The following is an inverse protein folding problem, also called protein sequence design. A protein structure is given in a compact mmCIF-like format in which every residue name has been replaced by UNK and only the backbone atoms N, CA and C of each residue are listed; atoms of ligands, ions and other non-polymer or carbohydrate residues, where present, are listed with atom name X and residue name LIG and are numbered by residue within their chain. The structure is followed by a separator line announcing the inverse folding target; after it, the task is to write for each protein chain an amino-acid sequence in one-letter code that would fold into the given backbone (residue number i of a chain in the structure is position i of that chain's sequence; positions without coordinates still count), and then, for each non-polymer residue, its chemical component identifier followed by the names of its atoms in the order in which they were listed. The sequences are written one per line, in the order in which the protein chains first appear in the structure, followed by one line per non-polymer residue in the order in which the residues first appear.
data_IF_668866774761
#
_entry.id   IF_668866774761
#
_cell.length_a   1.000
_cell.length_b   1.000
_cell.length_c   1.000
_cell.angle_alpha   90.00
_cell.angle_beta   90.00
_cell.angle_gamma   90.00
#
_symmetry.space_group_name_H-M   'P 1'
#
loop_
_entity.id
_entity.type
_entity.pdbx_description
1 polymer ?
#
# COMPACT_ATOMS: atom_id res chain seq x y z
N UNK A 1 15.81 12.68 2.70
CA UNK A 1 15.59 12.01 3.31
C UNK A 1 15.54 10.54 3.00
N UNK A 2 16.44 9.56 2.65
CA UNK A 2 16.25 8.23 2.17
C UNK A 2 15.23 7.21 3.50
N UNK A 3 14.60 6.35 2.78
CA UNK A 3 14.04 5.33 3.82
C UNK A 3 15.20 4.54 4.55
N UNK A 4 15.76 4.07 5.56
CA UNK A 4 16.72 3.43 5.94
C UNK A 4 16.55 2.09 6.50
N UNK A 5 16.84 1.23 5.67
CA UNK A 5 16.05 -0.31 6.04
C UNK A 5 15.99 -0.93 7.19
N UNK A 6 17.48 -0.43 7.95
CA UNK A 6 17.61 -0.72 9.10
C UNK A 6 17.25 -0.39 9.98
N UNK A 7 16.49 0.54 10.72
CA UNK A 7 15.18 1.09 11.55
C UNK A 7 14.80 0.17 11.87
N UNK A 8 13.78 -0.53 11.02
CA UNK A 8 12.48 -1.34 10.92
C UNK A 8 13.01 -2.62 10.51
N UNK A 9 13.94 -3.51 10.07
CA UNK A 9 13.92 -4.56 9.63
C UNK A 9 15.02 -5.18 9.88
N UNK A 10 16.03 -4.66 10.65
CA UNK A 10 17.21 -5.32 11.26
C UNK A 10 16.67 -6.79 12.07
N UNK A 11 17.91 -7.67 12.03
CA UNK A 11 17.97 -8.74 12.69
C UNK A 11 17.92 -8.81 13.68
N UNK A 12 17.41 -8.48 14.61
CA UNK A 12 17.25 -9.11 16.27
C UNK A 12 16.44 -9.65 16.10
N UNK A 13 16.27 -10.88 16.24
CA UNK A 13 15.22 -12.05 16.17
C UNK A 13 13.98 -11.83 17.13
N UNK A 14 14.55 -11.29 18.59
CA UNK A 14 13.32 -11.29 19.57
C UNK A 14 12.54 -9.99 19.31
N UNK A 15 13.72 -9.04 18.47
CA UNK A 15 12.68 -7.57 17.93
C UNK A 15 11.93 -7.27 16.93
N UNK A 16 12.52 -8.47 15.82
CA UNK A 16 11.74 -8.80 14.97
C UNK A 16 10.02 -9.22 15.35
N UNK A 17 10.33 -10.30 15.83
CA UNK A 17 9.06 -10.73 16.50
C UNK A 17 7.72 -10.54 16.86
N UNK A 18 8.64 -9.11 18.09
CA UNK A 18 7.51 -8.19 18.94
C UNK A 18 7.32 -7.02 18.04
N UNK A 19 7.60 -6.69 16.52
CA UNK A 19 7.59 -5.90 15.61
C UNK A 19 6.24 -5.84 14.81
N UNK A 20 6.89 -7.61 14.00
CA UNK A 20 5.51 -8.13 13.52
C UNK A 20 4.57 -8.64 14.41
N UNK A 21 4.47 -9.05 15.62
CA UNK A 21 3.11 -8.95 16.52
C UNK A 21 2.60 -8.17 16.53
N UNK A 22 3.01 -6.61 16.72
CA UNK A 22 2.39 -5.56 16.98
C UNK A 22 1.83 -5.05 15.27
N UNK A 23 2.42 -5.46 14.07
CA UNK A 23 1.54 -5.35 12.67
C UNK A 23 0.60 -6.26 12.41
N UNK A 24 0.57 -7.22 12.84
CA UNK A 24 -0.02 -7.96 13.23
C UNK A 24 -1.68 -7.78 13.88
N UNK A 25 -0.98 -7.04 14.86
CA UNK A 25 -2.47 -6.73 16.00
C UNK A 25 -2.90 -5.75 15.38
N UNK A 26 -2.27 -4.80 14.46
CA UNK A 26 -2.33 -3.32 14.04
C UNK A 26 -3.07 -3.83 12.99
N UNK A 27 -3.48 -4.57 11.66
CA UNK A 27 -3.81 -5.22 11.18
C UNK A 27 -5.13 -5.90 11.56
N UNK A 28 -5.73 -6.50 12.46
CA UNK A 28 -6.21 -7.50 12.74
C UNK A 28 -7.69 -6.31 13.34
N UNK A 29 -7.29 -5.24 13.72
CA UNK A 29 -7.89 -3.98 13.92
C UNK A 29 -8.48 -3.48 12.79
N UNK A 30 -7.66 -3.30 11.87
CA UNK A 30 -8.08 -2.81 10.79
C UNK A 30 -8.96 -3.54 10.10
N UNK A 31 -8.77 -4.78 10.03
CA UNK A 31 -9.95 -5.34 9.39
C UNK A 31 -11.19 -5.23 9.93
N UNK A 32 -11.32 -5.64 11.35
CA UNK A 32 -12.45 -5.16 12.66
C UNK A 32 -13.08 -3.84 11.92
N UNK A 33 -12.12 -2.23 11.67
CA UNK A 33 -12.93 -1.63 11.12
C UNK A 33 -13.63 -1.09 9.65
N UNK A 34 -12.63 -2.34 8.57
CA UNK A 34 -13.40 -2.47 7.90
C UNK A 34 -14.76 -3.06 7.72
N UNK A 35 -14.86 -3.88 8.78
CA UNK A 35 -16.23 -4.76 8.67
C UNK A 35 -17.72 -3.86 8.95
N UNK A 36 -16.95 -2.57 9.54
CA UNK A 36 -17.70 -1.09 9.72
C UNK A 36 -18.33 -0.35 8.28
N UNK A 37 -17.74 -0.84 7.51
CA UNK A 37 -17.62 0.30 5.61
C UNK A 37 -18.94 -0.74 5.55
N UNK A 38 -20.09 0.63 5.26
CA UNK A 38 -21.27 -0.04 4.40
C UNK A 38 -20.84 -0.31 3.20
N UNK A 39 -19.86 0.51 2.19
CA UNK A 39 -19.72 0.35 0.63
C UNK A 39 -19.19 -1.08 0.78
N UNK A 40 -19.79 -2.04 0.09
CA UNK A 40 -19.01 -3.63 -0.10
C UNK A 40 -17.82 -3.64 -1.18
N UNK A 41 -17.91 -2.46 -2.06
CA UNK A 41 -16.56 -2.65 -2.94
C UNK A 41 -15.73 -1.98 -2.46
N UNK A 42 -15.71 -0.77 -1.47
CA UNK A 42 -14.62 -0.75 -0.39
C UNK A 42 -14.12 -1.43 0.21
N UNK A 43 -15.34 -1.79 1.57
CA UNK A 43 -15.16 -3.28 2.51
C UNK A 43 -13.71 -4.43 1.54
N UNK A 44 -14.30 -4.90 0.58
CA UNK A 44 -13.74 -5.72 -0.28
C UNK A 44 -12.54 -6.00 -0.12
N UNK A 45 -12.14 -4.57 -1.49
CA UNK A 45 -10.68 -3.95 -1.53
C UNK A 45 -9.92 -3.43 -0.66
N UNK A 46 -10.66 -2.90 0.36
CA UNK A 46 -9.85 -2.54 1.38
C UNK A 46 -9.32 -3.89 2.72
N UNK A 47 -9.99 -4.57 3.12
CA UNK A 47 -9.51 -6.34 3.36
C UNK A 47 -8.47 -6.49 2.36
N UNK A 48 -8.69 -6.84 1.04
CA UNK A 48 -7.40 -7.40 0.56
C UNK A 48 -6.31 -6.39 0.47
N UNK A 49 -6.54 -5.04 0.45
CA UNK A 49 -5.09 -4.53 0.45
C UNK A 49 -4.18 -4.93 1.96
N UNK A 50 -5.11 -4.67 2.47
CA UNK A 50 -4.25 -4.93 3.89
C UNK A 50 -3.69 -6.36 4.37
N UNK A 51 -4.62 -6.99 3.99
CA UNK A 51 -4.08 -8.68 4.13
C UNK A 51 -2.96 -8.69 3.25
N UNK A 52 -2.70 -7.60 2.00
CA UNK A 52 -1.58 -7.84 0.59
C UNK A 52 -0.58 -7.38 1.79
N UNK A 53 -0.56 -5.98 2.38
CA UNK A 53 0.42 -5.68 3.39
C UNK A 53 0.76 -6.37 4.47
N UNK A 54 -0.14 -7.45 5.16
CA UNK A 54 0.27 -8.12 5.87
C UNK A 54 1.44 -9.02 5.43
N UNK A 55 0.82 -10.13 4.36
CA UNK A 55 1.76 -11.00 3.65
C UNK A 55 2.80 -10.00 3.36
N UNK A 56 3.09 -8.81 2.32
CA UNK A 56 4.43 -8.28 2.23
C UNK A 56 5.37 -8.22 3.46
N UNK A 57 5.06 -7.85 4.89
CA UNK A 57 5.81 -7.48 5.82
C UNK A 57 6.23 -9.02 6.63
N UNK A 58 5.45 -10.32 6.04
CA UNK A 58 5.73 -11.81 6.22
C UNK A 58 6.39 -12.37 5.19
N UNK A 59 6.82 -11.68 4.38
CA UNK A 59 8.13 -12.62 3.57
C UNK A 59 9.20 -11.81 4.13
N UNK A 60 8.89 -10.21 4.39
CA UNK A 60 10.08 -9.50 4.32
C UNK A 60 10.86 -9.75 6.18
N UNK A 61 9.88 -10.39 7.19
CA UNK A 61 10.59 -10.77 8.39
C UNK A 61 10.86 -12.25 8.17
N UNK A 62 10.59 -13.22 7.53
CA UNK A 62 10.61 -14.50 7.45
C UNK A 62 11.56 -15.19 6.05
N UNK A 63 12.89 -15.96 6.81
CA UNK A 63 13.42 -16.49 5.04
C UNK A 63 12.67 -17.43 4.47
N UNK A 64 11.62 -18.15 5.23
CA UNK A 64 10.44 -19.07 4.66
C UNK A 64 9.24 -18.89 4.82
N UNK A 65 8.72 -18.00 4.34
CA UNK A 65 7.74 -17.62 4.98
C UNK A 65 6.36 -18.08 3.73
N UNK A 66 6.09 -19.27 4.53
CA UNK A 66 4.87 -20.35 4.20
C UNK A 66 3.50 -19.40 3.79
N UNK A 67 3.12 -19.20 2.50
CA UNK A 67 2.06 -18.42 1.83
C UNK A 67 0.74 -19.54 1.35
N UNK A 68 -0.31 -18.12 2.25
CA UNK A 68 -1.47 -19.47 1.54
C UNK A 68 -1.92 -18.39 0.17
N UNK A 69 -3.19 -19.70 -0.25
CA UNK A 69 -3.50 -19.11 -1.83
C UNK A 69 -4.00 -17.46 -1.87
N UNK A 70 -4.54 -17.79 -0.89
CA UNK A 70 -5.43 -15.86 -0.40
C UNK A 70 -4.32 -14.87 -0.62
N UNK A 71 -3.43 -14.99 0.39
CA UNK A 71 -2.28 -13.91 1.20
C UNK A 71 -1.56 -14.27 -0.31
N UNK A 72 -1.04 -14.95 -1.54
CA UNK A 72 -0.80 -14.62 -2.94
C UNK A 72 -1.83 -13.70 -3.34
N UNK A 73 -3.03 -13.99 -3.53
CA UNK A 73 -3.77 -13.15 -4.92
C UNK A 73 -3.96 -11.85 -3.81
N UNK A 74 -3.87 -11.83 -2.51
CA UNK A 74 -4.07 -10.47 -2.11
C UNK A 74 -2.34 -9.68 -2.32
N UNK A 75 -1.26 -9.94 -2.45
CA UNK A 75 -0.10 -9.49 -2.50
C UNK A 75 0.02 -9.10 -3.77
N UNK A 76 -0.79 -10.23 -5.06
CA UNK A 76 -0.27 -9.46 -6.72
C UNK A 76 -1.42 -8.44 -6.75
N UNK A 77 -2.67 -8.52 -6.18
CA UNK A 77 -3.84 -7.40 -6.36
C UNK A 77 -3.09 -5.83 -5.57
N UNK A 78 -2.13 -6.03 -4.13
CA UNK A 78 -1.66 -4.75 -4.02
C UNK A 78 -1.09 -4.27 -4.91
N UNK A 79 0.18 -5.33 -5.35
CA UNK A 79 1.41 -4.84 -5.97
C UNK A 79 0.33 -3.95 -7.59
N UNK A 80 -0.33 -4.41 -8.06
CA UNK A 80 -0.86 -4.17 -9.18
C UNK A 80 -1.58 -2.55 -9.44
N UNK A 81 -2.65 -2.81 -7.81
CA UNK A 81 -3.05 -1.18 -7.37
C UNK A 81 -1.81 -0.22 -6.97
N UNK A 82 -0.96 -0.53 -6.20
CA UNK A 82 -0.17 0.55 -5.85
C UNK A 82 0.93 0.84 -6.99
N UNK A 83 0.97 0.03 -7.90
CA UNK A 83 1.68 -0.01 -9.56
C UNK A 83 0.87 1.06 -10.06
N UNK A 84 -0.75 0.78 -10.40
CA UNK A 84 -1.51 2.20 -10.78
C UNK A 84 -1.83 3.32 -10.36
N UNK A 85 -1.86 3.07 -9.26
CA UNK A 85 -1.88 4.80 -7.94
C UNK A 85 -0.38 5.23 -8.78
N UNK A 86 0.41 4.75 -8.20
CA UNK A 86 1.52 5.71 -8.99
C UNK A 86 1.92 5.91 -10.61
N UNK A 87 0.95 5.14 -11.08
CA UNK A 87 1.12 5.62 -12.85
C UNK A 87 0.09 6.67 -12.49
N UNK A 88 -1.03 6.60 -11.80
CA UNK A 88 -1.94 7.83 -12.17
C UNK A 88 -1.64 8.87 -11.73
N UNK A 89 -0.42 9.02 -10.85
CA UNK A 89 0.40 10.67 -10.28
C UNK A 89 1.09 10.71 -11.17
N UNK A 90 1.43 10.45 -11.75
CA UNK A 90 2.12 10.92 -13.19
C UNK A 90 1.42 11.11 -14.35
N UNK A 91 0.46 10.77 -14.48
CA UNK A 91 -0.59 11.09 -15.38
C UNK A 91 -1.16 12.46 -14.79
N UNK A 92 -1.69 12.27 -13.94
CA UNK A 92 -2.18 13.90 -13.03
C UNK A 92 -1.18 15.12 -13.53
N UNK A 93 0.22 14.81 -12.71
CA UNK A 93 0.68 15.43 -12.72
C UNK A 93 1.23 16.24 -14.28
N UNK A 94 1.44 15.59 -15.51
CA UNK A 94 1.28 15.78 -16.60
C UNK A 94 0.01 16.87 -16.80
N UNK A 95 -1.64 16.25 -16.62
CA UNK A 95 -2.36 17.48 -16.38
C UNK A 95 -2.50 18.35 -16.36
N UNK A 96 -1.73 19.05 -14.62
CA UNK A 96 -1.71 19.89 -13.94
C UNK A 96 -0.52 21.03 -14.65
N UNK A 97 -0.03 20.29 -15.38
CA UNK A 97 1.38 20.99 -16.40
C UNK A 97 0.63 21.87 -17.52
N UNK A 98 -0.60 21.17 -17.72
CA UNK A 98 -0.94 21.49 -19.43
C UNK A 98 -2.11 22.33 -18.81
N UNK A 99 -3.24 21.97 -17.56
CA UNK A 99 -4.11 23.01 -17.30
C UNK A 99 -3.44 24.55 -16.88
N UNK A 100 -2.20 24.56 -16.21
CA UNK A 100 -1.43 25.86 -15.82
C UNK A 100 -1.05 26.32 -17.51
N UNK A 101 -0.04 25.70 -18.84
CA UNK A 101 0.06 26.08 -19.51
C UNK A 101 -1.49 26.72 -20.78
N UNK A 102 -2.73 26.14 -20.55
CA UNK A 102 -3.27 26.67 -21.11
C UNK A 102 -3.88 27.66 -20.59
N UNK A 103 -4.22 28.04 -19.07
CA UNK A 103 -4.45 29.22 -18.47
C UNK A 103 -3.39 30.45 -18.96
N UNK A 104 -2.03 29.93 -19.18
CA UNK A 104 -1.42 30.85 -19.73
C UNK A 104 -1.26 31.52 -20.93
N UNK A 105 -1.60 30.23 -21.96
CA UNK A 105 -1.82 30.55 -23.20
C UNK A 105 -3.15 31.52 -23.83
N UNK A 106 -4.21 31.11 -23.06
CA UNK A 106 -5.78 32.01 -23.11
C UNK A 106 -5.33 33.51 -22.92
N UNK A 107 -4.85 34.25 -21.98
CA UNK A 107 -4.48 35.49 -21.84
C UNK A 107 -4.02 36.14 -23.18
N UNK A 108 -2.92 35.71 -23.94
CA UNK A 108 -1.83 35.78 -25.02
C UNK A 108 -2.22 36.11 -26.26
N UNK A 109 -3.50 35.07 -26.41
CA UNK A 109 -3.94 34.82 -27.79
C UNK A 109 -5.43 35.60 -27.92
N UNK A 110 -5.54 36.57 -26.76
CA UNK A 110 -6.68 38.15 -26.60
C UNK A 110 -6.17 39.08 -26.75
#
# INVERSE_FOLDING_TARGET
KTFDESELFENEVADAADRLGDFRTAFRNISSIMDCVGCEKCRLWGKLQFLGLGTALKVLFSDQPDLQRNEIVALVNLAAKLSRSVHNVGVMERRVIVEERNKTLFPVLL
#
